data_IF_337849549947
#
_entry.id   IF_337849549947
#
_cell.length_a   1.000
_cell.length_b   1.000
_cell.length_c   1.000
_cell.angle_alpha   90.00
_cell.angle_beta   90.00
_cell.angle_gamma   90.00
#
_symmetry.space_group_name_H-M   'P 1'
#
loop_
_entity.id
_entity.type
_entity.pdbx_description
1 polymer ?
#
# COMPACT_ATOMS: atom_id res chain seq x y z
N UNK A 1 -3.26 -16.00 -33.55
CA UNK A 1 -4.10 -15.75 -32.21
C UNK A 1 -4.00 -14.67 -31.55
N UNK A 2 -2.51 -15.00 -31.25
CA UNK A 2 -2.48 -13.32 -30.36
C UNK A 2 -2.84 -11.87 -30.82
N UNK A 3 -2.75 -12.26 -32.17
CA UNK A 3 -2.86 -10.87 -32.57
C UNK A 3 -4.72 -10.14 -32.16
N UNK A 4 -5.30 -11.54 -32.61
CA UNK A 4 -6.80 -10.79 -32.43
C UNK A 4 -7.15 -11.03 -30.84
N UNK A 5 -6.78 -11.38 -29.87
CA UNK A 5 -6.22 -11.40 -28.40
C UNK A 5 -6.31 -9.64 -27.97
N UNK A 6 -4.87 -9.40 -28.30
CA UNK A 6 -5.25 -8.00 -28.09
C UNK A 6 -5.94 -7.21 -29.29
N UNK A 7 -6.48 -7.35 -30.12
CA UNK A 7 -7.01 -6.22 -30.93
C UNK A 7 -8.46 -6.13 -30.18
N UNK A 8 -8.75 -7.26 -29.57
CA UNK A 8 -9.92 -7.81 -28.85
C UNK A 8 -10.12 -7.28 -27.85
N UNK A 9 -8.84 -7.28 -26.99
CA UNK A 9 -8.62 -6.42 -25.44
C UNK A 9 -8.39 -4.52 -25.47
N UNK A 10 -7.81 -4.12 -26.75
CA UNK A 10 -7.72 -2.60 -27.40
C UNK A 10 -9.38 -2.50 -27.57
N UNK A 11 -10.46 -3.09 -28.44
CA UNK A 11 -11.49 -3.03 -28.29
C UNK A 11 -12.12 -2.69 -27.00
N UNK A 12 -12.45 -3.55 -26.43
CA UNK A 12 -12.65 -4.04 -25.14
C UNK A 12 -12.10 -2.38 -24.06
N UNK A 13 -11.02 -1.85 -23.90
CA UNK A 13 -10.38 -1.21 -23.31
C UNK A 13 -10.74 0.32 -23.77
N UNK A 14 -11.22 0.58 -25.36
CA UNK A 14 -11.66 2.10 -26.14
C UNK A 14 -13.22 1.89 -26.00
N UNK A 15 -13.93 1.01 -25.76
CA UNK A 15 -15.60 0.80 -25.48
C UNK A 15 -15.66 0.92 -23.85
N UNK A 16 -14.63 0.49 -22.64
CA UNK A 16 -14.65 1.00 -21.21
C UNK A 16 -14.24 2.14 -21.24
N UNK A 17 -13.42 3.15 -21.93
CA UNK A 17 -13.07 4.52 -21.77
C UNK A 17 -14.10 5.11 -22.52
N UNK A 18 -14.71 5.04 -23.24
CA UNK A 18 -15.69 5.44 -23.84
C UNK A 18 -17.47 5.83 -23.28
N UNK A 19 -17.65 4.16 -22.39
CA UNK A 19 -18.88 4.65 -21.12
C UNK A 19 -18.12 5.09 -20.02
N UNK A 20 -16.59 4.99 -19.49
CA UNK A 20 -16.23 5.84 -18.68
C UNK A 20 -16.35 7.73 -18.94
N UNK A 21 -16.24 7.93 -20.30
CA UNK A 21 -16.21 9.12 -20.34
C UNK A 21 -17.68 9.58 -20.38
N UNK A 22 -18.91 8.72 -21.01
CA UNK A 22 -20.28 9.19 -21.01
C UNK A 22 -20.68 9.57 -19.45
N UNK A 23 -20.23 8.87 -18.49
CA UNK A 23 -20.61 8.87 -16.98
C UNK A 23 -19.54 9.48 -16.12
N UNK A 24 -18.23 10.36 -16.96
CA UNK A 24 -17.27 11.01 -16.41
C UNK A 24 -17.51 11.36 -14.87
N UNK A 25 -18.73 12.17 -14.44
CA UNK A 25 -18.61 12.29 -13.05
C UNK A 25 -18.71 11.96 -12.10
N UNK A 26 -19.56 10.21 -12.23
CA UNK A 26 -19.52 9.31 -11.43
C UNK A 26 -18.47 8.98 -11.11
N UNK A 27 -17.52 8.47 -12.42
CA UNK A 27 -16.40 7.61 -12.65
C UNK A 27 -15.36 8.49 -12.24
N UNK A 28 -15.21 9.38 -12.08
CA UNK A 28 -14.30 10.57 -11.59
C UNK A 28 -14.44 10.75 -10.34
N UNK A 29 -15.64 10.73 -9.78
CA UNK A 29 -15.70 10.83 -8.06
C UNK A 29 -15.45 9.24 -7.76
N UNK A 30 -15.74 8.42 -8.44
CA UNK A 30 -14.65 7.03 -7.63
C UNK A 30 -13.29 7.08 -7.66
N UNK A 31 -12.49 7.70 -9.10
CA UNK A 31 -11.41 7.50 -9.15
C UNK A 31 -10.67 8.82 -7.89
N UNK A 32 -11.21 9.48 -8.05
CA UNK A 32 -10.87 10.54 -6.78
C UNK A 32 -10.82 9.48 -5.18
N UNK A 33 -12.22 9.15 -4.99
CA UNK A 33 -12.03 8.26 -3.99
C UNK A 33 -11.08 7.54 -3.80
N UNK A 34 -10.84 6.29 -4.49
CA UNK A 34 -9.76 5.64 -4.83
C UNK A 34 -8.37 6.14 -4.42
N UNK A 35 -8.17 7.33 -5.26
CA UNK A 35 -6.98 7.82 -4.98
C UNK A 35 -6.38 8.86 -3.82
N UNK A 36 -7.67 9.02 -3.21
CA UNK A 36 -7.32 9.40 -1.64
C UNK A 36 -7.36 8.32 -1.01
N UNK A 37 -8.56 7.10 -0.70
CA UNK A 37 -7.90 6.02 -0.03
C UNK A 37 -6.57 5.74 0.28
N UNK A 38 -5.67 5.86 -1.53
CA UNK A 38 -4.59 5.24 -1.19
C UNK A 38 -3.80 6.07 -1.14
N UNK A 39 -3.29 7.83 -1.01
CA UNK A 39 -2.52 8.45 -0.79
C UNK A 39 -2.96 8.52 1.05
N UNK A 40 -3.66 8.50 1.44
CA UNK A 40 -3.94 8.26 2.96
C UNK A 40 -3.86 7.20 3.72
N UNK A 41 -3.54 5.72 2.82
CA UNK A 41 -3.19 4.92 3.18
C UNK A 41 -1.42 5.19 3.14
N UNK A 42 -1.07 5.42 2.20
CA UNK A 42 0.31 5.87 2.00
C UNK A 42 1.45 6.52 2.85
N UNK A 43 0.28 7.79 3.17
CA UNK A 43 0.57 8.83 3.78
C UNK A 43 0.69 8.28 5.60
N UNK A 44 -0.19 7.62 5.85
CA UNK A 44 -0.04 6.76 7.38
C UNK A 44 0.77 5.51 7.46
N UNK A 45 1.34 5.03 6.30
CA UNK A 45 2.29 4.53 6.54
C UNK A 45 4.07 4.89 6.47
N UNK A 46 3.87 6.27 5.86
CA UNK A 46 5.06 6.57 5.71
C UNK A 46 5.52 7.42 7.48
N UNK A 47 4.46 8.04 7.77
CA UNK A 47 4.52 8.92 9.09
C UNK A 47 4.54 7.72 10.30
N UNK A 48 4.04 6.17 9.81
CA UNK A 48 4.32 5.24 10.93
C UNK A 48 5.91 4.65 11.13
N UNK A 49 6.34 4.79 9.69
CA UNK A 49 7.63 3.27 9.55
C UNK A 49 8.88 4.48 9.91
N UNK A 50 8.47 6.12 9.85
CA UNK A 50 9.42 6.92 9.67
C UNK A 50 10.46 6.78 11.47
N UNK A 51 9.29 7.04 12.18
CA UNK A 51 9.62 6.92 13.77
C UNK A 51 10.93 5.67 14.20
N UNK A 52 9.66 4.85 13.47
CA UNK A 52 10.35 3.47 13.86
C UNK A 52 11.86 3.09 13.35
N UNK A 53 12.17 3.10 12.00
CA UNK A 53 13.71 3.56 11.08
C UNK A 53 14.81 4.41 12.03
N UNK A 54 14.09 5.04 12.65
CA UNK A 54 14.90 6.12 13.35
C UNK A 54 15.62 5.52 14.66
N UNK A 55 14.49 4.85 14.99
CA UNK A 55 14.74 4.14 16.68
C UNK A 55 15.96 3.13 16.49
N UNK A 56 15.41 2.61 15.62
CA UNK A 56 16.54 0.98 14.66
C UNK A 56 17.58 1.37 14.30
N UNK A 57 18.14 2.40 13.80
CA UNK A 57 18.84 3.04 13.03
C UNK A 57 19.69 3.49 14.15
N UNK A 58 19.50 4.27 15.06
CA UNK A 58 19.71 4.50 16.86
C UNK A 58 20.39 3.38 17.24
N UNK A 59 19.26 2.80 17.48
CA UNK A 59 19.64 1.81 18.42
C UNK A 59 20.56 0.70 17.83
N UNK A 60 20.91 0.21 16.34
CA UNK A 60 21.60 -0.13 15.87
C UNK A 60 22.99 0.07 15.59
N UNK A 61 22.94 1.74 15.54
CA UNK A 61 24.07 2.69 15.65
C UNK A 61 24.99 2.38 17.34
N UNK A 62 24.44 2.34 18.17
CA UNK A 62 24.74 2.01 19.59
C UNK A 62 25.31 0.99 19.60
N UNK A 63 24.71 -0.06 19.09
CA UNK A 63 25.07 -1.76 19.27
C UNK A 63 26.33 -1.94 18.74
N UNK A 64 26.83 -1.34 17.75
CA UNK A 64 28.30 -1.07 16.94
C UNK A 64 29.54 -0.68 18.22
N UNK A 65 28.55 0.60 18.94
CA UNK A 65 29.61 1.27 20.20
C UNK A 65 29.77 0.68 21.44
N UNK A 66 28.69 -0.31 21.78
CA UNK A 66 28.94 -1.33 22.94
C UNK A 66 29.44 -2.40 23.00
N UNK A 67 30.09 -2.67 24.68
CA UNK A 67 30.85 -3.82 24.54
C UNK A 67 30.35 -4.93 24.62
N UNK A 68 30.47 -6.38 24.04
CA UNK A 68 29.93 -6.98 23.80
C UNK A 68 29.96 -7.62 25.33
N UNK A 69 29.14 -8.46 25.60
CA UNK A 69 28.86 -9.32 26.75
C UNK A 69 28.33 -8.50 28.07
N UNK A 70 28.33 -7.13 28.04
CA UNK A 70 27.43 -6.60 29.06
C UNK A 70 25.84 -6.55 28.82
N UNK A 71 25.12 -5.99 30.09
CA UNK A 71 23.77 -6.37 30.38
C UNK A 71 23.25 -4.95 28.96
N UNK A 72 24.14 -3.79 29.33
CA UNK A 72 23.71 -3.09 28.07
C UNK A 72 23.54 -3.08 26.50
N UNK A 73 24.42 -4.25 26.08
CA UNK A 73 24.29 -4.63 24.91
C UNK A 73 23.58 -5.45 25.01
N UNK A 74 23.06 -6.85 25.89
CA UNK A 74 22.02 -7.48 25.47
C UNK A 74 20.71 -6.54 25.68
N UNK A 75 20.08 -5.76 26.11
CA UNK A 75 19.40 -4.39 26.18
C UNK A 75 19.06 -4.34 24.88
N UNK A 76 20.26 -3.41 24.00
CA UNK A 76 20.13 -3.19 22.68
C UNK A 76 19.44 -4.09 21.94
N UNK A 77 20.42 -5.12 21.95
CA UNK A 77 19.90 -6.15 20.90
C UNK A 77 18.44 -6.65 21.02
N UNK A 78 17.87 -6.84 22.78
CA UNK A 78 16.43 -6.76 22.41
C UNK A 78 15.32 -6.00 21.90
N UNK A 79 16.00 -4.55 22.24
CA UNK A 79 14.94 -3.09 21.95
C UNK A 79 15.65 -3.43 19.94
N UNK A 80 16.85 -3.80 19.23
CA UNK A 80 16.51 -3.92 18.03
C UNK A 80 15.76 -4.81 17.67
N UNK A 81 15.64 -5.94 18.47
CA UNK A 81 14.70 -7.43 17.58
C UNK A 81 13.12 -6.78 17.63
N UNK A 82 13.04 -5.94 18.98
CA UNK A 82 12.06 -5.29 19.19
C UNK A 82 11.34 -4.53 17.97
N UNK A 83 11.83 -3.39 17.68
CA UNK A 83 11.90 -2.89 16.68
C UNK A 83 11.48 -3.34 15.01
N UNK A 84 12.39 -4.42 14.59
CA UNK A 84 11.94 -5.41 13.88
C UNK A 84 11.22 -6.05 13.58
N UNK A 85 10.41 -6.49 14.72
CA UNK A 85 9.15 -7.22 14.66
C UNK A 85 8.15 -6.67 14.36
N UNK A 86 7.96 -4.73 15.40
CA UNK A 86 7.28 -4.16 14.97
C UNK A 86 7.24 -3.79 13.33
N UNK A 87 8.26 -3.05 13.25
CA UNK A 87 8.65 -2.89 11.67
C UNK A 87 7.73 -3.92 10.78
N UNK A 88 8.31 -5.52 10.71
CA UNK A 88 7.23 -6.39 9.96
C UNK A 88 5.73 -6.55 10.21
N UNK A 89 5.73 -6.45 11.49
CA UNK A 89 4.16 -6.53 11.69
C UNK A 89 3.13 -5.28 11.47
N UNK A 90 4.05 -4.41 11.36
CA UNK A 90 3.26 -2.87 10.48
C UNK A 90 3.55 -2.64 9.39
N UNK A 91 4.17 -3.43 8.88
CA UNK A 91 4.53 -3.66 7.33
C UNK A 91 3.62 -4.21 6.45
N UNK A 92 3.14 -5.77 7.49
CA UNK A 92 1.99 -6.84 7.52
C UNK A 92 0.51 -5.74 7.21
N UNK A 93 0.67 -5.74 8.20
CA UNK A 93 -0.75 -4.64 8.55
C UNK A 93 -1.16 -3.71 6.86
N UNK A 94 -0.66 -2.61 6.82
CA UNK A 94 -0.28 -1.92 5.71
C UNK A 94 -0.22 -2.63 4.07
N UNK A 95 0.50 -4.05 4.16
CA UNK A 95 0.47 -4.69 2.79
C UNK A 95 -1.23 -5.15 2.69
N UNK A 96 -1.89 -5.77 3.92
CA UNK A 96 -3.26 -6.37 3.78
C UNK A 96 -4.60 -5.70 3.82
N UNK A 97 -4.44 -4.58 4.46
CA UNK A 97 -5.30 -3.10 4.29
C UNK A 97 -4.86 -2.91 2.92
N UNK A 98 -4.12 -2.17 2.33
CA UNK A 98 -4.01 -1.65 1.01
C UNK A 98 -4.78 -3.04 -0.18
N UNK A 99 -4.42 -4.20 -0.12
CA UNK A 99 -4.91 -5.34 -0.83
C UNK A 99 -6.74 -5.12 -0.36
N UNK A 100 -7.04 -5.43 0.45
CA UNK A 100 -8.01 -5.07 0.95
C UNK A 100 -9.11 -3.77 0.20
N UNK A 101 -8.27 -2.92 0.28
CA UNK A 101 -8.80 -2.02 -0.38
C UNK A 101 -9.29 -1.36 -1.62
N UNK A 102 -8.10 -2.47 -2.15
CA UNK A 102 -7.81 -2.07 -3.62
C UNK A 102 -8.87 -3.40 -4.15
N UNK A 103 -8.89 -4.24 -3.60
CA UNK A 103 -9.84 -5.53 -3.80
C UNK A 103 -11.60 -4.35 -4.05
N UNK A 104 -11.62 -3.92 -2.69
CA UNK A 104 -12.88 -3.09 -2.22
C UNK A 104 -13.19 -2.16 -3.57
N UNK A 105 -11.94 -1.32 -3.93
CA UNK A 105 -12.27 0.01 -5.16
C UNK A 105 -12.07 -1.18 -6.46
N UNK A 106 -11.70 -2.50 -6.69
CA UNK A 106 -12.14 -2.70 -7.88
C UNK A 106 -13.65 -3.37 -7.65
N UNK A 107 -14.44 -4.05 -7.09
CA UNK A 107 -15.72 -4.13 -6.88
C UNK A 107 -16.41 -3.14 -6.71
N UNK A 108 -15.87 -2.02 -6.37
CA UNK A 108 -17.03 -0.70 -6.63
C UNK A 108 -16.81 -0.17 -7.82
N UNK A 109 -16.02 -0.24 -8.65
CA UNK A 109 -15.61 -0.05 -10.38
C UNK A 109 -16.53 -0.36 -10.99
N UNK A 110 -16.07 -1.45 -10.68
CA UNK A 110 -17.18 -2.90 -11.62
C UNK A 110 -18.43 -2.96 -11.56
N UNK A 111 -19.32 -2.83 -10.02
CA UNK A 111 -20.40 -2.13 -9.81
C UNK A 111 -21.01 -0.92 -10.11
N UNK A 112 -20.21 0.20 -10.22
CA UNK A 112 -20.60 1.29 -10.64
C UNK A 112 -20.59 1.28 -12.30
N UNK A 113 -19.82 0.30 -13.22
CA UNK A 113 -19.63 0.65 -14.63
C UNK A 113 -20.83 -0.28 -15.07
N UNK A 114 -21.57 -1.66 -14.29
CA UNK A 114 -22.54 -2.33 -14.42
C UNK A 114 -23.90 -2.13 -14.66
N UNK A 115 -24.09 -0.88 -13.57
CA UNK A 115 -25.07 -0.05 -12.72
C UNK A 115 -25.49 1.15 -14.07
N UNK A 116 -24.42 2.08 -14.60
CA UNK A 116 -23.72 2.58 -15.57
C UNK A 116 -24.88 2.15 -17.30
N UNK A 117 -25.16 1.00 -17.22
CA UNK A 117 -25.38 0.39 -18.24
C UNK A 117 -26.62 -0.05 -18.34
#
# INVERSE_FOLDING_TARGET
MELYTHFGFVAILRESLKNFLKHGKLMASITLLILSLHSLLFLANTFSIKPLLKDLITNAAFLQLTTPGTSEFAKLVTAVRHDIQVFAGLEWIFIVTTYVTSLFCAATTILASGVTH
#
